data_IF_336354217089
#
_entry.id   IF_336354217089
#
_cell.length_a   1.000
_cell.length_b   1.000
_cell.length_c   1.000
_cell.angle_alpha   90.00
_cell.angle_beta   90.00
_cell.angle_gamma   90.00
#
_symmetry.space_group_name_H-M   'P 1'
#
loop_
_entity.id
_entity.type
_entity.pdbx_description
1 polymer ?
#
# COMPACT_ATOMS: atom_id res chain seq x y z
N UNK A 1 8.50 5.62 19.46
CA UNK A 1 6.51 6.34 18.56
C UNK A 1 6.95 5.81 17.17
N UNK A 2 6.28 5.66 16.15
CA UNK A 2 6.26 5.46 15.16
C UNK A 2 6.19 7.07 14.65
N UNK A 3 7.27 7.59 13.37
CA UNK A 3 6.93 8.55 12.23
C UNK A 3 6.55 8.34 11.40
N UNK A 4 5.08 8.51 11.14
CA UNK A 4 4.19 8.34 10.10
C UNK A 4 4.53 9.65 8.77
N UNK A 5 4.43 8.89 7.48
CA UNK A 5 5.08 9.60 6.31
C UNK A 5 4.13 10.63 6.00
N UNK A 6 2.87 10.92 6.47
CA UNK A 6 1.96 11.93 6.31
C UNK A 6 0.87 11.95 7.35
N UNK A 7 0.44 13.98 7.75
CA UNK A 7 -0.28 13.55 8.82
C UNK A 7 -1.36 12.26 9.49
N UNK A 8 -1.36 12.00 9.93
CA UNK A 8 -2.46 11.31 9.75
C UNK A 8 -3.74 11.33 10.91
N UNK A 9 -4.79 11.10 10.69
CA UNK A 9 -5.98 11.41 11.91
C UNK A 9 -6.01 10.85 13.48
N UNK A 10 -6.68 10.93 13.63
CA UNK A 10 -6.79 10.22 15.22
C UNK A 10 -6.98 9.12 15.36
N UNK A 11 -6.37 8.49 15.86
CA UNK A 11 -6.74 6.90 16.22
C UNK A 11 -6.56 6.41 14.57
N UNK A 12 -5.75 6.69 13.83
CA UNK A 12 -4.89 6.02 12.20
C UNK A 12 -3.43 6.11 12.96
N UNK A 13 -3.20 4.60 12.27
CA UNK A 13 -3.67 3.51 11.71
C UNK A 13 -4.55 3.00 13.24
N UNK A 14 -5.43 2.09 12.65
CA UNK A 14 -6.83 1.29 13.17
C UNK A 14 -5.66 0.71 14.82
N UNK A 15 -6.26 0.67 15.77
CA UNK A 15 -5.72 0.04 16.95
C UNK A 15 -5.43 -1.84 16.56
N UNK A 16 -6.43 -1.88 15.38
CA UNK A 16 -5.97 -3.59 15.22
C UNK A 16 -5.13 -3.49 13.85
N UNK A 17 -4.91 -2.43 13.65
CA UNK A 17 -3.42 -2.69 12.70
C UNK A 17 -2.43 -3.60 13.30
N UNK A 18 -1.58 -4.33 12.27
CA UNK A 18 -0.16 -4.75 13.41
C UNK A 18 0.80 -4.78 12.17
N UNK A 19 1.78 -5.27 12.78
CA UNK A 19 3.28 -5.14 12.88
C UNK A 19 3.88 -6.15 11.28
N UNK A 20 3.94 -5.78 10.48
CA UNK A 20 4.23 -6.35 9.12
C UNK A 20 5.65 -6.95 9.10
N UNK A 21 6.52 -6.98 9.70
CA UNK A 21 7.44 -7.62 10.08
C UNK A 21 7.15 -9.38 10.26
N UNK A 22 8.34 -9.87 8.89
CA UNK A 22 8.58 -11.35 8.48
C UNK A 22 7.60 -12.20 7.41
N UNK A 23 6.41 -10.59 7.08
CA UNK A 23 5.62 -11.01 5.99
C UNK A 23 6.00 -10.30 4.94
N UNK A 24 6.16 -10.75 3.27
CA UNK A 24 5.79 -10.52 2.03
C UNK A 24 4.76 -9.59 1.51
N UNK A 25 4.73 -8.65 0.96
CA UNK A 25 3.43 -7.94 0.85
C UNK A 25 4.04 -7.55 -1.04
N UNK A 26 2.93 -7.72 -1.41
CA UNK A 26 2.93 -7.10 -3.31
C UNK A 26 2.28 -5.91 -3.56
N UNK A 27 2.95 -4.90 -4.38
CA UNK A 27 2.28 -3.85 -4.68
C UNK A 27 2.40 -3.59 -6.27
N UNK A 28 1.54 -2.79 -7.08
CA UNK A 28 1.42 -2.58 -7.95
C UNK A 28 1.88 -1.56 -8.86
N UNK A 29 3.18 -1.18 -9.57
CA UNK A 29 3.77 -0.05 -10.15
C UNK A 29 3.15 0.54 -11.31
N UNK A 30 3.63 1.79 -11.45
CA UNK A 30 3.14 2.11 -12.52
C UNK A 30 4.83 2.30 -13.96
N UNK A 31 5.75 1.78 -13.11
CA UNK A 31 6.96 1.80 -14.04
C UNK A 31 7.74 0.45 -13.36
N UNK A 32 8.70 0.28 -14.46
CA UNK A 32 9.61 -1.01 -14.38
C UNK A 32 10.33 -1.27 -12.77
N UNK A 33 10.90 0.27 -12.42
CA UNK A 33 11.53 0.45 -11.25
C UNK A 33 10.57 0.97 -10.61
N UNK A 34 10.79 0.57 -9.00
CA UNK A 34 9.98 1.32 -7.65
C UNK A 34 10.61 2.73 -8.24
N UNK A 35 8.87 3.60 -7.67
CA UNK A 35 9.19 4.90 -7.96
C UNK A 35 7.89 5.70 -6.86
N UNK A 36 8.57 6.44 -6.24
CA UNK A 36 8.14 7.41 -5.24
C UNK A 36 6.46 7.76 -5.24
N UNK A 37 6.04 7.97 -6.68
CA UNK A 37 4.63 7.91 -6.40
C UNK A 37 3.75 6.72 -6.65
N UNK A 38 4.12 5.82 -6.49
CA UNK A 38 3.43 4.79 -6.18
C UNK A 38 3.45 4.44 -4.78
N UNK A 39 4.14 5.23 -4.39
CA UNK A 39 4.00 4.65 -2.53
C UNK A 39 3.36 6.29 -1.91
N UNK A 40 2.78 6.76 -2.81
CA UNK A 40 1.80 8.42 -2.28
C UNK A 40 0.45 7.49 -2.20
N UNK A 41 -0.37 8.25 -0.81
CA UNK A 41 -1.66 7.37 -0.53
C UNK A 41 -2.37 8.25 -1.47
N UNK A 42 -3.79 8.01 -1.78
CA UNK A 42 -4.35 8.66 -2.18
C UNK A 42 -5.15 9.78 -2.05
N UNK A 43 -5.47 10.35 -0.89
CA UNK A 43 -4.90 11.64 -0.08
C UNK A 43 -4.46 12.25 -0.71
N UNK A 44 -2.88 12.06 -0.27
CA UNK A 44 -1.85 12.84 -0.66
C UNK A 44 -1.58 13.09 -2.56
N UNK A 45 -2.26 11.97 -3.01
CA UNK A 45 -2.55 12.57 -4.67
C UNK A 45 -3.93 13.38 -5.07
N UNK A 46 -4.70 13.23 -4.09
CA UNK A 46 -5.92 14.01 -4.47
C UNK A 46 -6.40 14.71 -3.03
N UNK A 47 -5.64 16.06 -2.31
CA UNK A 47 -5.99 15.96 -1.74
C UNK A 47 -7.36 17.13 -1.36
N UNK A 48 -7.65 17.62 -2.56
CA UNK A 48 -9.26 18.25 -2.23
C UNK A 48 -10.61 17.34 -3.00
N UNK A 49 -10.03 15.76 -2.67
CA UNK A 49 -11.19 14.90 -3.40
C UNK A 49 -11.58 14.39 -2.24
N UNK A 50 -13.25 14.65 -2.67
CA UNK A 50 -14.16 13.52 -1.52
C UNK A 50 -14.18 12.18 -1.95
N UNK A 51 -13.75 11.20 -0.70
CA UNK A 51 -13.29 10.04 -1.12
C UNK A 51 -15.01 9.13 0.16
N UNK A 52 -16.10 8.71 -1.32
CA UNK A 52 -17.29 8.58 -1.27
C UNK A 52 -17.19 7.26 -0.25
N UNK A 53 -17.57 6.79 0.92
CA UNK A 53 -17.27 5.59 1.98
C UNK A 53 -16.00 5.30 2.20
N UNK A 54 -15.11 5.85 2.17
CA UNK A 54 -13.95 5.57 2.59
C UNK A 54 -13.13 6.37 3.64
N UNK A 55 -13.38 5.44 4.93
CA UNK A 55 -12.68 6.70 5.81
C UNK A 55 -11.48 7.40 5.60
N UNK A 56 -11.19 8.75 6.12
CA UNK A 56 -9.94 9.28 5.91
C UNK A 56 -8.45 8.74 5.98
N UNK A 57 -8.52 7.85 7.16
CA UNK A 57 -7.32 7.07 7.80
C UNK A 57 -7.25 5.68 7.01
N UNK A 58 -8.05 5.03 5.87
CA UNK A 58 -8.05 4.21 4.84
C UNK A 58 -7.07 5.05 3.91
N UNK A 59 -7.92 6.36 3.04
CA UNK A 59 -7.71 7.41 2.10
C UNK A 59 -6.54 7.71 2.08
N UNK A 60 -5.79 7.32 3.20
CA UNK A 60 -3.98 7.85 3.51
C UNK A 60 -3.10 6.75 3.66
N UNK A 61 -3.89 5.24 3.61
CA UNK A 61 -3.25 4.25 3.30
C UNK A 61 -3.28 4.35 1.98
N UNK A 62 -1.71 2.60 1.75
CA UNK A 62 -1.18 2.13 0.91
C UNK A 62 -1.84 0.99 0.19
N UNK A 63 -2.38 0.72 -0.66
CA UNK A 63 -3.30 -0.68 -0.86
C UNK A 63 -1.51 -1.80 -1.46
N UNK A 64 -1.98 -2.49 -0.56
CA UNK A 64 -0.69 -4.04 -0.50
C UNK A 64 -1.30 -5.03 -0.50
N UNK A 65 -0.81 -6.29 -0.98
CA UNK A 65 -1.49 -7.65 -1.24
C UNK A 65 -0.47 -8.69 -1.09
N UNK A 66 -1.54 -9.78 -0.18
CA UNK A 66 -0.22 -10.80 0.32
C UNK A 66 0.14 -12.49 -0.66
N UNK A 67 -0.43 -11.95 -1.75
CA UNK A 67 -0.17 -12.77 -2.81
C UNK A 67 -0.12 -12.31 -4.15
N UNK A 68 0.91 -13.15 -4.54
CA UNK A 68 1.57 -12.84 -6.40
C UNK A 68 0.76 -12.59 -7.11
N UNK A 69 0.58 -14.11 -7.09
CA UNK A 69 -0.45 -14.72 -7.87
C UNK A 69 -1.36 -14.02 -8.24
N UNK A 70 -2.58 -13.54 -6.69
CA UNK A 70 -3.44 -12.59 -6.73
C UNK A 70 -3.23 -11.51 -7.66
N UNK A 71 -2.36 -10.43 -7.15
CA UNK A 71 -1.78 -9.24 -8.17
C UNK A 71 -1.44 -9.85 -9.74
N UNK A 72 -1.30 -10.72 -10.12
CA UNK A 72 -1.02 -11.40 -11.46
C UNK A 72 -1.93 -11.62 -12.32
N UNK A 73 -3.30 -11.87 -11.48
CA UNK A 73 -4.23 -12.31 -11.89
C UNK A 73 -5.60 -11.20 -11.86
N UNK A 74 -5.11 -10.30 -10.86
CA UNK A 74 -5.67 -8.69 -10.94
C UNK A 74 -5.55 -8.02 -12.19
N UNK A 75 -3.92 -8.05 -12.31
CA UNK A 75 -3.12 -7.29 -13.60
C UNK A 75 -4.07 -7.62 -14.90
N UNK A 76 -4.12 -8.74 -15.49
CA UNK A 76 -4.89 -9.23 -16.73
C UNK A 76 -6.28 -9.05 -16.71
N UNK A 77 -6.96 -8.08 -15.18
CA UNK A 77 -8.53 -7.75 -15.64
C UNK A 77 -8.33 -6.20 -16.54
N UNK A 78 -9.79 -6.46 -17.23
CA UNK A 78 -9.79 -5.45 -18.03
C UNK A 78 -9.73 -4.15 -17.81
N UNK A 79 -10.29 -4.34 -16.67
CA UNK A 79 -10.00 -2.34 -15.72
C UNK A 79 -8.27 -2.20 -15.68
N UNK A 80 -7.83 -2.95 -15.61
CA UNK A 80 -5.91 -3.22 -14.93
C UNK A 80 -5.46 -3.21 -16.21
N UNK A 81 -5.80 -3.29 -16.95
CA UNK A 81 -4.67 -4.08 -18.39
C UNK A 81 -4.17 -2.88 -18.68
N UNK A 82 -2.65 -2.63 -19.16
CA UNK A 82 -1.76 -1.88 -19.75
C UNK A 82 -1.69 -0.27 -18.83
N UNK A 83 -2.55 -0.38 -17.47
CA UNK A 83 -2.19 0.42 -16.07
C UNK A 83 -0.80 0.10 -15.59
N UNK A 84 -0.93 -0.95 -15.23
CA UNK A 84 0.62 -1.27 -14.30
C UNK A 84 1.56 -2.18 -15.02
N UNK A 85 2.75 -1.78 -14.94
CA UNK A 85 4.21 -2.24 -15.46
C UNK A 85 4.48 -3.29 -14.86
N UNK A 86 4.80 -2.97 -13.79
CA UNK A 86 5.21 -4.38 -12.76
C UNK A 86 4.53 -4.40 -11.30
N UNK A 87 5.05 -5.58 -10.47
CA UNK A 87 4.48 -5.73 -9.55
C UNK A 87 5.99 -6.07 -8.77
N UNK A 88 5.84 -5.32 -7.27
CA UNK A 88 7.06 -5.01 -7.02
C UNK A 88 6.35 -5.89 -4.88
N UNK A 89 7.74 -6.96 -5.29
CA UNK A 89 7.61 -7.34 -3.38
C UNK A 89 8.24 -6.23 -2.42
N UNK A 90 7.51 -6.21 -1.30
CA UNK A 90 7.93 -5.78 -0.36
C UNK A 90 8.13 -6.32 0.86
N UNK A 91 9.59 -6.37 1.16
CA UNK A 91 9.56 -7.45 2.61
C UNK A 91 9.47 -5.78 3.60
N UNK A 92 8.88 -5.89 4.23
CA UNK A 92 8.20 -4.61 5.55
C UNK A 92 9.06 -5.07 7.17
N UNK A 93 9.42 -4.00 7.68
CA UNK A 93 9.80 -4.41 8.51
C UNK A 93 9.34 -3.74 9.89
N UNK A 94 9.66 -4.07 10.61
CA UNK A 94 8.71 -4.01 11.88
C UNK A 94 8.47 -1.90 12.31
N UNK A 95 9.67 -0.98 11.48
CA UNK A 95 9.67 0.68 11.57
C UNK A 95 8.98 0.75 10.25
N UNK A 96 8.53 -0.09 9.03
CA UNK A 96 8.25 0.58 8.00
C UNK A 96 6.39 1.04 7.88
N UNK A 97 6.04 0.72 9.32
CA UNK A 97 4.54 1.12 9.26
C UNK A 97 3.55 -0.12 10.16
N UNK A 98 2.62 0.46 9.28
CA UNK A 98 1.46 -0.42 10.14
C UNK A 98 0.57 -1.44 8.79
N UNK A 99 -0.06 -2.29 8.82
CA UNK A 99 -1.06 -3.11 8.09
C UNK A 99 -1.86 -3.59 8.59
N UNK A 100 -3.70 -3.79 7.82
CA UNK A 100 -4.56 -3.95 8.14
C UNK A 100 -5.54 -4.49 6.81
N UNK A 101 -6.22 -5.47 7.12
CA UNK A 101 -7.16 -5.64 5.91
C UNK A 101 -8.40 -4.50 6.34
N UNK A 102 -8.73 -4.08 5.61
CA UNK A 102 -9.86 -2.78 5.48
C UNK A 102 -10.76 -3.05 4.62
N UNK A 103 -11.23 -3.82 3.76
CA UNK A 103 -11.69 -4.36 2.56
C UNK A 103 -11.88 -5.76 2.48
N UNK A 104 -13.06 -6.37 1.62
CA UNK A 104 -13.58 -7.49 1.85
C UNK A 104 -12.40 -8.33 1.31
N UNK A 105 -11.77 -8.19 0.23
CA UNK A 105 -10.93 -9.18 -0.60
C UNK A 105 -10.03 -9.63 0.59
N UNK A 106 -9.81 -11.17 0.29
CA UNK A 106 -8.64 -11.25 1.92
C UNK A 106 -7.69 -11.35 1.60
N UNK A 107 -6.72 -11.19 0.28
CA UNK A 107 -5.19 -10.73 -0.22
C UNK A 107 -5.14 -9.51 0.22
N UNK A 108 -6.06 -8.35 -0.14
CA UNK A 108 -6.04 -6.84 0.17
C UNK A 108 -5.59 -6.34 1.42
N UNK A 109 -4.60 -5.35 2.25
CA UNK A 109 -4.11 -4.51 3.07
C UNK A 109 -4.26 -3.33 2.64
N UNK A 110 -5.19 -2.41 3.89
CA UNK A 110 -4.46 -1.45 3.87
C UNK A 110 -2.65 -1.25 4.30
N UNK A 111 -2.11 -0.17 3.91
CA UNK A 111 -0.54 -0.35 4.52
C UNK A 111 -0.75 1.51 4.93
N UNK A 112 -0.15 1.58 6.59
CA UNK A 112 0.04 2.79 6.60
C UNK A 112 1.79 2.86 7.01
N UNK A 113 2.12 3.68 5.75
CA UNK A 113 3.99 3.51 5.50
C UNK A 113 4.45 4.96 6.95
N UNK A 114 5.27 4.25 7.09
CA UNK A 114 6.31 5.49 7.64
C UNK A 114 7.30 6.00 7.58
N UNK A 115 7.97 6.85 8.01
CA UNK A 115 8.84 7.49 7.31
C UNK A 115 10.62 6.70 7.23
N UNK A 116 10.21 5.88 7.91
CA UNK A 116 11.17 4.84 7.46
C UNK A 116 11.72 3.64 6.40
N UNK A 117 10.10 4.08 5.87
CA UNK A 117 10.67 2.54 4.81
C UNK A 117 11.24 3.44 3.51
N UNK A 118 11.96 2.73 2.96
CA UNK A 118 13.37 2.65 1.95
C UNK A 118 12.73 2.68 0.51
N UNK A 119 12.32 3.07 -0.45
CA UNK A 119 11.78 2.25 -1.90
C UNK A 119 12.61 1.58 -1.79
N UNK A 120 14.11 1.74 -2.15
CA UNK A 120 15.12 0.99 -2.78
C UNK A 120 15.13 -1.04 -1.55
N UNK A 121 14.37 -0.83 -1.08
CA UNK A 121 13.77 -2.18 -0.55
C UNK A 121 13.19 -3.20 -1.78
N UNK A 122 12.02 -2.52 -2.48
CA UNK A 122 11.39 -2.77 -3.08
C UNK A 122 11.65 -3.18 -3.97
N UNK A 123 11.65 -4.71 -4.50
CA UNK A 123 11.88 -5.45 -5.56
C UNK A 123 10.70 -5.63 -6.92
N UNK A 124 11.41 -5.59 -7.99
CA UNK A 124 10.40 -6.41 -9.44
C UNK A 124 10.37 -7.72 -9.50
N UNK A 125 9.15 -8.30 -9.10
CA UNK A 125 8.98 -9.52 -9.58
C UNK A 125 8.38 -10.09 -10.89
N UNK A 126 7.63 -8.80 -11.14
CA UNK A 126 6.46 -9.47 -12.57
C UNK A 126 6.08 -8.20 -13.48
#
# INVERSE_FOLDING_TARGET
MMNWFEELPEQCPPKEAFNPEGFSFYRFSTSENPNLNDFLSHRYLHPERVFNNVPECIARSISVYDSLDKCINLRKLPRHRNKWKSILELKLNADDGLVMKTFPDPNHYSWWRSISFKLETAKKVS
#
